data_IF_030210224297
#
_entry.id   IF_030210224297
#
_cell.length_a   1.000
_cell.length_b   1.000
_cell.length_c   1.000
_cell.angle_alpha   90.00
_cell.angle_beta   90.00
_cell.angle_gamma   90.00
#
_symmetry.space_group_name_H-M   'P 1'
#
loop_
_entity.id
_entity.type
_entity.pdbx_description
1 polymer ?
#
# COMPACT_ATOMS: atom_id res chain seq x y z
N UNK A 1 24.79 -6.97 -8.28
CA UNK A 1 23.99 -6.15 -7.21
C UNK A 1 24.29 -6.21 -5.56
N UNK A 2 25.24 -5.50 -4.43
CA UNK A 2 24.94 -5.93 -3.38
C UNK A 2 24.05 -5.37 -2.64
N UNK A 3 23.52 -6.27 -1.62
CA UNK A 3 22.43 -5.70 -0.51
C UNK A 3 22.60 -4.00 -0.26
N UNK A 4 23.74 -3.84 -0.25
CA UNK A 4 23.91 -2.31 0.33
C UNK A 4 23.04 -1.53 -0.90
N UNK A 5 23.21 -1.80 -2.29
CA UNK A 5 22.84 -1.21 -3.36
C UNK A 5 21.13 -0.40 -3.16
N UNK A 6 20.21 -1.97 -2.84
CA UNK A 6 19.00 -1.83 -2.39
C UNK A 6 18.92 -0.73 -1.58
N UNK A 7 19.01 -0.31 0.07
CA UNK A 7 19.02 0.57 0.55
C UNK A 7 19.72 1.90 0.50
N UNK A 8 20.31 1.86 -0.49
CA UNK A 8 21.12 3.51 -1.53
C UNK A 8 19.35 3.24 -2.91
N UNK A 9 18.95 3.01 -2.97
CA UNK A 9 17.54 3.49 -3.74
C UNK A 9 16.81 4.32 -3.14
N UNK A 10 16.97 3.65 -1.14
CA UNK A 10 15.98 5.02 -0.96
C UNK A 10 16.66 5.94 -0.03
N UNK A 11 18.07 6.66 -0.84
CA UNK A 11 18.23 7.65 -0.74
C UNK A 11 18.39 8.41 -1.43
N UNK A 12 17.07 9.30 -1.71
CA UNK A 12 16.70 10.15 -2.54
C UNK A 12 15.78 11.20 -1.93
N UNK A 13 15.45 12.28 -2.59
CA UNK A 13 15.37 13.34 -1.88
C UNK A 13 13.57 13.07 -1.40
N UNK A 14 13.53 14.44 -0.08
CA UNK A 14 11.77 13.88 0.48
C UNK A 14 11.33 14.11 -0.66
N UNK A 15 9.87 13.33 -0.69
CA UNK A 15 8.90 13.53 -1.38
C UNK A 15 9.26 13.35 -2.68
N UNK A 16 9.75 12.62 -3.04
CA UNK A 16 10.50 12.13 -4.53
C UNK A 16 10.31 10.39 -4.59
N UNK A 17 10.00 9.98 -3.83
CA UNK A 17 9.19 8.46 -3.48
C UNK A 17 7.97 7.92 -2.75
N UNK A 18 7.25 6.87 -2.82
CA UNK A 18 6.51 6.48 -2.11
C UNK A 18 7.15 5.07 -1.47
N UNK A 19 7.02 4.72 -0.23
CA UNK A 19 7.41 3.40 0.57
C UNK A 19 6.04 2.51 0.93
N UNK A 20 6.31 1.29 0.24
CA UNK A 20 5.46 0.23 0.29
C UNK A 20 5.74 -0.61 1.03
N UNK A 21 4.78 -1.09 2.34
CA UNK A 21 5.04 -2.82 2.89
C UNK A 21 4.02 -3.53 2.44
N UNK A 22 4.08 -4.62 1.38
CA UNK A 22 3.05 -5.85 1.21
C UNK A 22 3.29 -7.04 2.10
N UNK A 23 2.90 -7.98 2.11
CA UNK A 23 2.71 -9.55 2.66
C UNK A 23 2.67 -10.10 1.27
N UNK A 24 3.57 -10.75 1.25
CA UNK A 24 3.30 -12.14 0.55
C UNK A 24 3.55 -13.71 0.80
N UNK A 25 2.36 -14.29 0.66
CA UNK A 25 2.56 -15.73 1.16
C UNK A 25 2.56 -16.71 -0.43
N UNK A 26 2.55 -18.13 1.00
CA UNK A 26 2.76 -19.26 -0.33
C UNK A 26 4.50 -19.32 -0.48
N UNK A 27 5.27 -18.78 0.06
CA UNK A 27 6.42 -18.78 -0.47
C UNK A 27 7.26 -20.16 0.26
N UNK A 28 6.87 -20.66 1.42
CA UNK A 28 7.52 -21.18 2.30
C UNK A 28 6.76 -22.52 2.42
N UNK A 29 7.02 -23.48 2.91
CA UNK A 29 6.13 -24.63 3.60
C UNK A 29 5.80 -24.24 4.94
N UNK A 30 6.13 -23.72 5.53
CA UNK A 30 5.61 -23.41 7.09
C UNK A 30 4.20 -22.36 6.67
N UNK A 31 4.22 -21.69 5.77
CA UNK A 31 3.05 -20.52 5.77
C UNK A 31 3.32 -19.07 6.13
N UNK A 32 4.63 -19.30 6.40
CA UNK A 32 5.47 -17.66 7.07
C UNK A 32 5.23 -16.95 5.90
N UNK A 33 4.68 -15.80 6.39
CA UNK A 33 4.58 -14.60 5.30
C UNK A 33 6.30 -13.65 5.24
N UNK A 34 6.23 -13.14 4.03
CA UNK A 34 7.19 -12.43 3.60
C UNK A 34 6.86 -10.78 3.43
N UNK A 35 7.25 -10.10 4.02
CA UNK A 35 7.02 -8.44 3.87
C UNK A 35 7.79 -8.35 2.94
N UNK A 36 7.60 -7.24 1.62
CA UNK A 36 8.49 -6.67 0.87
C UNK A 36 8.17 -5.51 1.43
N UNK A 37 9.41 -4.77 1.52
CA UNK A 37 9.58 -3.41 1.53
C UNK A 37 9.96 -2.46 0.41
N UNK A 38 9.74 -1.82 -0.02
CA UNK A 38 10.50 -1.10 -1.04
C UNK A 38 9.99 0.00 -1.48
N UNK A 39 10.42 1.11 -2.71
CA UNK A 39 10.06 2.51 -2.85
C UNK A 39 9.45 2.25 -4.28
N UNK A 40 8.57 3.49 -4.86
CA UNK A 40 8.37 3.78 -6.01
C UNK A 40 8.52 5.33 -6.33
N UNK A 41 9.13 5.06 -7.97
CA UNK A 41 9.67 7.06 -7.99
C UNK A 41 8.85 7.05 -9.35
N UNK A 42 8.62 8.29 -9.34
CA UNK A 42 8.16 9.23 -10.65
C UNK A 42 8.45 8.20 -12.15
N UNK A 43 8.67 7.04 -12.16
CA UNK A 43 8.58 6.49 -13.32
C UNK A 43 8.18 5.48 -13.03
N UNK A 44 7.12 4.88 -11.80
CA UNK A 44 6.11 3.99 -11.28
C UNK A 44 7.08 2.88 -11.53
N UNK A 45 8.21 2.99 -11.74
CA UNK A 45 9.44 1.90 -11.13
C UNK A 45 9.40 1.24 -9.85
N UNK A 46 9.54 0.20 -9.50
CA UNK A 46 9.17 -0.40 -8.24
C UNK A 46 10.93 -0.63 -7.79
N UNK A 47 11.43 -0.25 -6.64
CA UNK A 47 12.76 -0.41 -5.79
C UNK A 47 12.56 -0.96 -4.49
N UNK A 48 12.97 -2.45 -4.72
CA UNK A 48 13.16 -3.42 -3.39
C UNK A 48 13.95 -2.73 -2.58
N UNK A 49 13.84 -2.18 -1.17
CA UNK A 49 14.69 -2.00 -0.64
C UNK A 49 15.13 -3.16 0.80
N UNK A 50 14.33 -4.12 1.56
CA UNK A 50 14.07 -4.87 1.69
C UNK A 50 13.46 -6.15 2.10
N UNK A 51 14.00 -7.41 2.23
CA UNK A 51 12.80 -8.87 2.64
C UNK A 51 12.48 -9.15 3.87
N UNK A 52 11.49 -9.37 4.70
CA UNK A 52 11.89 -9.96 6.26
C UNK A 52 10.69 -10.84 6.02
N UNK A 53 11.27 -12.02 6.63
CA UNK A 53 10.13 -13.33 6.79
C UNK A 53 9.66 -13.46 8.28
N UNK A 54 8.58 -13.42 8.20
CA UNK A 54 8.56 -12.98 9.81
C UNK A 54 6.94 -14.16 9.90
N UNK A 55 7.14 -14.70 11.29
CA UNK A 55 6.24 -15.75 11.71
C UNK A 55 4.50 -15.31 11.45
N UNK A 56 4.12 -14.09 11.49
CA UNK A 56 3.03 -13.05 11.72
C UNK A 56 2.83 -12.19 11.39
N UNK A 57 1.55 -11.61 11.05
CA UNK A 57 1.27 -10.13 10.39
C UNK A 57 0.65 -9.50 11.77
N UNK A 58 1.46 -9.47 12.90
CA UNK A 58 1.03 -8.68 13.85
C UNK A 58 1.80 -7.10 14.16
N UNK A 59 1.15 -6.21 14.34
CA UNK A 59 1.74 -5.05 15.09
C UNK A 59 3.55 -5.03 15.23
N UNK A 60 3.69 -5.62 16.29
CA UNK A 60 4.85 -6.39 16.58
C UNK A 60 5.81 -6.73 15.58
N UNK A 61 5.64 -7.38 14.57
CA UNK A 61 6.37 -8.12 13.43
C UNK A 61 6.80 -6.47 12.47
N UNK A 62 5.58 -5.34 12.50
CA UNK A 62 5.81 -4.77 11.71
C UNK A 62 6.54 -3.63 11.91
N UNK A 63 6.32 -3.67 12.79
CA UNK A 63 7.35 -2.67 13.91
C UNK A 63 8.72 -3.32 13.67
N UNK A 64 9.24 -4.31 14.35
CA UNK A 64 10.27 -5.08 14.34
C UNK A 64 10.79 -5.21 12.97
N UNK A 65 10.48 -5.05 11.65
CA UNK A 65 10.78 -5.09 10.20
C UNK A 65 10.99 -3.63 10.05
N UNK A 66 10.07 -2.71 10.27
CA UNK A 66 10.54 -1.18 10.21
C UNK A 66 11.95 -0.38 10.95
N UNK A 67 12.09 -0.83 12.30
CA UNK A 67 13.08 -0.84 12.89
C UNK A 67 14.52 -1.09 12.25
N UNK A 68 14.30 -2.24 11.83
CA UNK A 68 15.22 -3.06 11.29
C UNK A 68 15.88 -2.41 9.81
N UNK A 69 14.72 -1.75 9.11
CA UNK A 69 15.51 -1.58 8.05
C UNK A 69 15.66 -0.05 7.97
N UNK A 70 15.13 0.83 9.36
CA UNK A 70 15.89 2.01 9.28
C UNK A 70 17.18 2.16 10.18
N UNK A 71 17.33 1.15 11.06
CA UNK A 71 18.74 0.71 11.42
C UNK A 71 19.98 0.42 10.36
N UNK A 72 19.23 -0.19 9.58
CA UNK A 72 19.90 -0.93 8.13
C UNK A 72 20.38 0.38 7.11
N UNK A 73 19.70 0.88 7.17
CA UNK A 73 19.73 2.34 6.29
C UNK A 73 20.14 3.48 6.67
N UNK A 74 20.29 3.09 7.82
CA UNK A 74 21.05 4.60 8.54
C UNK A 74 22.81 4.39 8.77
N UNK A 75 23.07 2.50 8.59
CA UNK A 75 24.06 2.16 8.65
C UNK A 75 24.48 2.05 7.37
N UNK A 76 24.21 2.08 6.23
CA UNK A 76 24.54 2.03 4.54
C UNK A 76 24.92 3.65 4.45
N UNK A 77 23.56 4.36 4.43
CA UNK A 77 23.18 5.44 4.22
C UNK A 77 24.16 6.58 4.88
N UNK A 78 24.59 6.22 6.08
CA UNK A 78 25.13 7.61 7.28
C UNK A 78 23.88 8.31 7.45
N UNK A 79 22.76 8.20 7.25
CA UNK A 79 21.65 9.35 7.87
C UNK A 79 20.36 8.32 7.45
N UNK A 80 19.58 8.96 8.47
CA UNK A 80 18.26 8.77 9.30
C UNK A 80 17.01 8.48 8.18
N UNK A 81 16.45 7.24 8.08
CA UNK A 81 15.40 7.20 6.82
C UNK A 81 14.09 7.78 7.18
N UNK A 82 14.06 8.89 6.06
CA UNK A 82 12.89 10.04 6.51
C UNK A 82 12.04 9.50 5.19
N UNK A 83 10.27 9.75 5.61
CA UNK A 83 9.46 9.34 4.41
C UNK A 83 8.21 10.42 4.36
N UNK A 84 8.22 10.86 3.26
CA UNK A 84 6.56 11.81 2.95
C UNK A 84 5.44 10.93 2.58
N UNK A 85 5.37 9.83 2.11
CA UNK A 85 4.35 8.92 1.22
C UNK A 85 4.33 7.74 1.61
N UNK A 86 3.91 6.83 2.54
CA UNK A 86 3.81 5.25 3.06
C UNK A 86 2.14 5.16 1.88
N UNK A 87 2.47 4.11 1.26
CA UNK A 87 1.09 2.78 0.33
C UNK A 87 1.04 1.99 1.11
N UNK A 88 0.49 1.43 1.84
CA UNK A 88 -0.34 0.09 2.84
C UNK A 88 -1.80 -0.27 2.63
N UNK A 89 -2.01 -1.17 3.47
CA UNK A 89 -3.57 -1.96 2.93
C UNK A 89 -4.24 -1.89 4.09
N UNK A 90 -2.76 -2.01 5.65
CA UNK A 90 -3.92 -2.42 7.53
C UNK A 90 -3.32 -1.87 8.05
N UNK A 91 -4.54 -2.32 8.97
CA UNK A 91 -4.83 -0.75 10.59
C UNK A 91 -3.13 -1.29 11.12
N UNK A 92 -2.83 -2.73 11.24
CA UNK A 92 -1.30 -2.76 12.25
C UNK A 92 -0.26 -2.19 10.84
N UNK A 93 -0.10 -2.58 10.08
CA UNK A 93 0.93 -1.85 8.87
C UNK A 93 0.99 -0.20 9.67
N UNK A 94 -0.38 0.35 9.37
CA UNK A 94 -0.65 1.90 9.58
C UNK A 94 -0.06 1.84 10.86
N UNK A 95 -0.74 1.83 11.83
CA UNK A 95 -0.03 1.47 13.45
C UNK A 95 1.54 1.56 13.87
N UNK A 96 2.14 0.95 13.09
CA UNK A 96 3.85 0.53 13.19
C UNK A 96 4.56 1.79 12.50
N UNK A 97 4.10 2.13 11.25
CA UNK A 97 4.86 3.16 10.35
C UNK A 97 4.22 4.39 11.24
N UNK A 98 3.61 4.21 12.17
CA UNK A 98 3.35 5.63 13.06
C UNK A 98 4.06 5.87 14.63
N UNK A 99 4.28 4.47 14.79
CA UNK A 99 5.22 4.47 15.56
C UNK A 99 7.01 4.44 15.45
N UNK A 100 6.97 3.98 14.20
CA UNK A 100 8.24 4.22 13.88
C UNK A 100 9.01 5.10 13.09
N UNK A 101 7.92 5.77 12.99
CA UNK A 101 8.41 6.81 11.39
C UNK A 101 7.66 8.31 12.58
N UNK A 102 7.85 8.11 14.15
CA UNK A 102 7.25 9.40 14.52
C UNK A 102 8.19 10.63 14.36
N UNK A 103 9.07 10.94 13.31
CA UNK A 103 10.04 11.89 13.57
C UNK A 103 9.52 12.06 12.09
N UNK A 104 8.92 11.97 11.40
CA UNK A 104 8.26 11.93 10.00
C UNK A 104 6.87 12.46 9.69
N UNK A 105 7.04 13.31 9.24
CA UNK A 105 5.89 14.34 9.05
C UNK A 105 5.19 13.54 7.53
N UNK A 106 4.33 12.31 7.19
CA UNK A 106 4.59 11.40 6.38
C UNK A 106 2.35 11.29 6.29
N UNK A 107 2.11 11.38 4.99
CA UNK A 107 0.57 11.05 4.53
C UNK A 107 0.51 9.27 4.19
N UNK A 108 -0.30 8.64 5.25
CA UNK A 108 -0.39 7.42 4.72
C UNK A 108 -1.47 7.10 3.62
N UNK A 109 -1.13 6.95 2.54
CA UNK A 109 -2.34 6.66 1.25
C UNK A 109 -2.50 4.90 1.07
N UNK A 110 -3.74 5.34 0.83
CA UNK A 110 -4.57 3.87 0.67
C UNK A 110 -4.54 2.90 -1.07
N UNK A 111 -4.22 1.96 -1.16
CA UNK A 111 -4.94 1.75 -2.01
C UNK A 111 -5.28 1.58 -2.87
N UNK A 112 -6.09 2.53 -4.22
CA UNK A 112 -7.46 2.63 -4.58
C UNK A 112 -8.08 1.19 -5.19
N UNK A 113 -6.98 0.31 -5.52
CA UNK A 113 -7.60 -1.17 -5.66
C UNK A 113 -8.10 -1.75 -4.79
N UNK A 114 -7.70 -1.39 -3.43
CA UNK A 114 -8.78 -2.30 -1.84
C UNK A 114 -10.31 -1.47 -2.25
N UNK A 115 -10.37 0.12 -2.33
CA UNK A 115 -11.71 0.38 -2.58
C UNK A 115 -12.70 -0.06 -3.76
N UNK A 116 -11.70 -0.29 -5.01
CA UNK A 116 -13.00 -0.69 -6.06
C UNK A 116 -13.28 -2.27 -5.73
N UNK A 117 -12.09 -2.71 -5.01
CA UNK A 117 -12.07 -4.53 -4.87
C UNK A 117 -13.62 -4.48 -3.78
N UNK A 118 -13.58 -3.63 -2.53
CA UNK A 118 -14.52 -3.49 -1.69
C UNK A 118 -16.29 -3.04 -1.82
N UNK A 119 -15.72 -2.09 -3.42
CA UNK A 119 -17.01 -1.75 -4.14
C UNK A 119 -17.43 -2.66 -4.95
N UNK A 120 -16.96 -3.69 -5.43
CA UNK A 120 -17.05 -4.46 -6.04
C UNK A 120 -18.21 -6.03 -5.45
N UNK A 121 -17.33 -6.24 -4.10
CA UNK A 121 -18.16 -7.11 -3.30
C UNK A 121 -19.11 -6.63 -2.97
N UNK A 122 -19.67 -5.68 -2.56
CA UNK A 122 -21.05 -5.04 -2.03
C UNK A 122 -21.59 -4.37 -2.84
N UNK A 123 -21.51 -4.16 -4.01
CA UNK A 123 -22.32 -3.95 -5.45
C UNK A 123 -23.31 -5.15 -5.56
N UNK A 124 -22.53 -6.64 -5.89
CA UNK A 124 -23.36 -7.66 -6.08
C UNK A 124 -24.57 -7.91 -6.45
N UNK A 125 -24.97 -7.30 -5.10
CA UNK A 125 -26.70 -7.31 -5.07
C UNK A 125 -27.73 -6.28 -5.81
N UNK A 126 -26.65 -5.08 -5.76
CA UNK A 126 -27.52 -3.94 -6.75
C UNK A 126 -27.78 -4.12 -7.87
N UNK A 127 -28.90 -3.12 -8.42
CA UNK A 127 -28.92 -3.12 -9.55
C UNK A 127 -27.97 -2.59 -10.40
N UNK A 128 -28.16 -2.85 -12.02
CA UNK A 128 -26.99 -1.96 -12.68
C UNK A 128 -26.80 -0.44 -12.89
N UNK A 129 -27.66 0.06 -12.44
CA UNK A 129 -28.03 1.93 -12.50
C UNK A 129 -26.81 2.03 -11.54
N UNK A 130 -27.68 1.35 -9.86
CA UNK A 130 -26.96 2.20 -8.82
C UNK A 130 -25.81 1.52 -9.15
N UNK A 131 -25.42 0.39 -9.41
CA UNK A 131 -24.31 0.30 -9.64
C UNK A 131 -22.90 1.03 -10.10
N UNK A 132 -23.69 1.41 -11.34
CA UNK A 132 -23.12 2.51 -12.36
C UNK A 132 -23.05 4.03 -11.34
N UNK A 133 -23.83 4.62 -10.51
CA UNK A 133 -24.02 5.37 -9.81
C UNK A 133 -23.13 5.26 -9.13
N UNK A 134 -22.78 4.16 -8.00
CA UNK A 134 -21.53 4.25 -7.00
C UNK A 134 -20.27 4.11 -7.43
N UNK A 135 -19.82 3.61 -8.89
CA UNK A 135 -18.60 4.05 -9.26
C UNK A 135 -18.50 5.08 -9.67
N UNK A 136 -19.05 5.52 -10.46
CA UNK A 136 -19.46 6.70 -11.17
C UNK A 136 -18.66 8.01 -9.99
N UNK A 137 -19.38 8.11 -8.79
CA UNK A 137 -19.18 8.61 -7.57
C UNK A 137 -18.03 8.16 -7.16
N UNK A 138 -17.28 7.43 -6.92
CA UNK A 138 -16.27 7.41 -6.40
C UNK A 138 -15.27 7.38 -7.52
N UNK A 139 -15.23 6.98 -8.74
CA UNK A 139 -14.04 7.83 -9.20
C UNK A 139 -14.01 9.14 -9.74
N UNK A 140 -15.07 9.63 -9.65
CA UNK A 140 -14.95 11.15 -9.63
C UNK A 140 -14.35 11.68 -8.29
N UNK A 141 -14.40 11.34 -7.63
CA UNK A 141 -13.46 11.43 -6.09
C UNK A 141 -12.29 11.20 -6.29
N UNK A 142 -12.27 10.03 -7.35
CA UNK A 142 -10.37 9.73 -7.13
C UNK A 142 -9.57 10.24 -7.86
N UNK A 143 -10.05 11.59 -8.95
CA UNK A 143 -9.84 11.73 -10.16
C UNK A 143 -9.88 13.55 -9.54
N UNK A 144 -10.44 13.88 -8.33
CA UNK A 144 -9.88 15.20 -8.12
C UNK A 144 -8.54 15.79 -7.54
N UNK A 145 -8.72 17.03 -8.11
CA UNK A 145 -7.35 17.76 -8.06
C UNK A 145 -7.10 18.57 -7.23
N UNK A 146 -7.87 18.85 -6.11
CA UNK A 146 -7.85 19.23 -5.43
C UNK A 146 -8.58 18.91 -3.53
N UNK A 147 -8.44 19.09 -2.54
CA UNK A 147 -9.27 19.04 -1.78
C UNK A 147 -10.45 19.92 -1.26
N UNK A 148 -10.66 21.19 -1.84
CA UNK A 148 -11.91 21.76 -2.54
C UNK A 148 -13.07 20.98 -3.21
N UNK A 149 -12.43 20.55 -4.70
CA UNK A 149 -13.04 20.01 -5.10
C UNK A 149 -13.37 18.74 -4.57
N UNK A 150 -12.66 18.02 -3.76
CA UNK A 150 -13.10 15.98 -3.14
C UNK A 150 -14.16 16.73 -2.44
N UNK A 151 -14.41 17.73 -1.68
CA UNK A 151 -15.64 18.11 -1.16
C UNK A 151 -16.26 18.53 -1.23
N UNK A 152 -16.72 19.35 -2.44
CA UNK A 152 -17.69 19.88 -3.43
C UNK A 152 -18.15 18.13 -4.58
N UNK A 153 -17.12 17.33 -4.77
CA UNK A 153 -18.27 16.06 -5.57
C UNK A 153 -18.16 15.24 -4.30
N UNK A 154 -17.87 15.07 -3.28
CA UNK A 154 -17.88 14.10 -2.16
C UNK A 154 -19.35 14.63 -1.85
N UNK A 155 -19.97 16.02 -1.35
CA UNK A 155 -21.56 16.40 -0.94
C UNK A 155 -22.10 16.13 -1.94
N UNK A 156 -22.26 16.20 -3.24
CA UNK A 156 -22.91 15.51 -4.41
C UNK A 156 -22.99 14.29 -4.71
N UNK A 157 -22.09 13.72 -4.51
CA UNK A 157 -21.88 12.03 -4.84
C UNK A 157 -23.19 11.50 -3.60
N UNK A 158 -22.75 12.09 -2.38
CA UNK A 158 -23.53 11.73 -0.67
C UNK A 158 -24.84 11.89 -0.55
N UNK A 159 -25.31 13.45 -1.45
CA UNK A 159 -27.03 13.86 -1.85
C UNK A 159 -27.56 12.77 -2.79
N UNK A 160 -26.82 12.28 -3.95
CA UNK A 160 -27.61 11.24 -5.05
C UNK A 160 -27.37 10.25 -4.38
N UNK A 161 -26.84 9.29 -3.65
CA UNK A 161 -26.89 8.45 -3.14
C UNK A 161 -27.65 8.16 -2.04
N UNK A 162 -28.28 9.44 -1.31
CA UNK A 162 -28.86 9.35 -0.54
C UNK A 162 -30.67 9.68 -0.89
N UNK A 163 -30.63 9.67 -2.11
CA UNK A 163 -32.18 9.62 -2.98
C UNK A 163 -32.67 8.22 -3.05
N UNK A 164 -31.45 7.39 -3.20
CA UNK A 164 -31.16 5.93 -2.99
C UNK A 164 -31.93 4.67 -2.15
N UNK A 165 -33.02 4.54 -1.78
CA UNK A 165 -33.33 3.57 -0.43
C UNK A 165 -32.25 2.54 -0.45
N UNK A 166 -31.66 1.81 -1.59
CA UNK A 166 -31.19 0.85 -1.80
C UNK A 166 -29.44 0.77 -1.22
N UNK A 167 -28.95 2.11 -1.18
CA UNK A 167 -27.82 2.63 -0.89
C UNK A 167 -27.98 2.94 0.07
N UNK A 168 -28.91 2.90 0.82
CA UNK A 168 -28.10 3.64 2.51
C UNK A 168 -27.39 2.89 3.21
N UNK A 169 -27.57 1.33 3.38
CA UNK A 169 -26.53 0.81 4.09
C UNK A 169 -24.96 0.87 3.36
N UNK A 170 -25.21 0.66 2.03
CA UNK A 170 -23.81 0.98 1.52
C UNK A 170 -23.11 2.14 1.79
N UNK A 171 -23.82 3.61 1.64
CA UNK A 171 -23.39 4.63 1.66
C UNK A 171 -22.64 4.87 3.36
N UNK A 172 -23.92 4.35 4.44
CA UNK A 172 -22.99 4.18 6.00
C UNK A 172 -21.97 3.47 5.78
N UNK A 173 -21.34 2.43 5.08
CA UNK A 173 -20.27 1.95 5.00
C UNK A 173 -19.10 2.55 4.10
N UNK A 174 -19.94 3.42 3.29
CA UNK A 174 -18.11 4.51 2.30
C UNK A 174 -18.07 5.23 3.54
N UNK A 175 -18.83 5.65 4.14
CA UNK A 175 -18.58 7.55 4.61
C UNK A 175 -17.76 6.35 5.91
N UNK A 176 -18.11 5.66 6.64
CA UNK A 176 -17.37 4.87 7.71
C UNK A 176 -16.18 4.85 7.60
N UNK A 177 -15.40 3.77 5.84
CA UNK A 177 -14.33 3.03 5.62
C UNK A 177 -13.53 4.14 4.75
N UNK A 178 -14.06 4.56 3.87
CA UNK A 178 -13.15 5.17 3.03
C UNK A 178 -13.43 6.97 2.40
N UNK A 179 -14.27 7.31 3.35
CA UNK A 179 -14.38 8.99 3.55
C UNK A 179 -14.43 9.82 4.84
N UNK A 180 -13.73 8.59 5.83
CA UNK A 180 -13.54 9.40 7.41
C UNK A 180 -12.35 8.28 7.81
N UNK A 181 -11.60 8.78 8.76
CA UNK A 181 -10.50 7.82 9.25
C UNK A 181 -9.27 7.09 8.82
N UNK A 182 -8.42 6.69 8.85
CA UNK A 182 -7.65 6.63 8.41
C UNK A 182 -6.81 5.92 7.12
N UNK A 183 -7.88 5.32 6.47
CA UNK A 183 -8.29 4.84 5.57
C UNK A 183 -8.54 5.80 4.35
N UNK A 184 -8.47 7.11 4.20
CA UNK A 184 -9.90 7.68 3.78
C UNK A 184 -8.30 8.76 2.25
N UNK A 185 -7.84 8.29 2.57
CA UNK A 185 -6.48 9.00 1.55
C UNK A 185 -6.03 8.29 0.37
N UNK A 186 -6.92 8.14 -0.84
CA UNK A 186 -6.97 7.26 -1.92
C UNK A 186 -6.88 8.40 -2.94
N UNK A 187 -6.93 9.92 -2.88
CA UNK A 187 -7.20 10.62 -4.43
C UNK A 187 -5.59 10.74 -4.55
N UNK A 188 -6.29 11.45 -5.85
CA UNK A 188 -4.92 11.12 -6.81
C UNK A 188 -4.13 12.71 -6.51
N UNK A 189 -4.96 13.69 -5.72
CA UNK A 189 -4.03 14.94 -5.22
C UNK A 189 -3.44 14.85 -3.85
N UNK A 190 -3.45 13.74 -3.27
CA UNK A 190 -2.60 14.03 -2.51
C UNK A 190 -1.52 12.76 -2.11
N UNK A 191 -1.29 12.59 -3.67
CA UNK A 191 0.30 11.88 -4.04
C UNK A 191 1.25 12.73 -4.99
N UNK A 192 2.26 12.68 -4.56
CA UNK A 192 3.08 13.21 -5.46
C UNK A 192 2.94 13.24 -7.13
N UNK A 193 3.17 13.99 -8.27
CA UNK A 193 2.58 14.21 -9.46
C UNK A 193 3.69 13.05 -10.04
N UNK A 194 2.55 12.39 -11.01
CA UNK A 194 3.20 10.90 -11.80
C UNK A 194 3.61 9.50 -11.12
N UNK A 195 3.17 10.01 -9.98
CA UNK A 195 2.80 8.43 -8.95
C UNK A 195 1.94 7.84 -9.29
N UNK A 196 2.48 6.18 -8.68
CA UNK A 196 0.88 4.97 -8.83
C UNK A 196 -0.07 5.28 -7.43
N UNK A 197 -1.27 5.44 -7.46
CA UNK A 197 -2.38 5.74 -6.30
C UNK A 197 -2.44 3.93 -5.90
N UNK A 198 -2.08 2.98 -6.93
CA UNK A 198 -1.95 1.94 -6.54
C UNK A 198 -0.53 0.91 -6.28
N UNK A 199 -1.19 -0.18 -5.38
CA UNK A 199 0.17 -1.16 -5.15
C UNK A 199 0.40 -1.69 -6.00
N UNK A 200 -0.18 -1.44 -7.28
CA UNK A 200 0.12 -2.23 -8.79
C UNK A 200 2.05 -2.98 -8.50
N UNK A 201 2.41 -1.79 -8.70
CA UNK A 201 4.26 -1.58 -8.03
C UNK A 201 4.72 -3.25 -7.00
N UNK A 202 3.85 -3.29 -6.32
CA UNK A 202 4.77 -3.87 -5.11
C UNK A 202 4.18 -5.23 -5.06
N UNK A 203 2.56 -5.31 -6.12
CA UNK A 203 2.08 -6.79 -5.89
C UNK A 203 2.94 -7.32 -7.40
N UNK A 204 3.00 -6.51 -8.37
CA UNK A 204 4.07 -7.20 -9.82
C UNK A 204 5.24 -7.80 -9.33
N UNK A 205 6.27 -6.81 -8.50
CA UNK A 205 7.11 -7.38 -7.46
C UNK A 205 7.45 -8.94 -7.43
N UNK A 206 5.42 -9.06 -6.30
CA UNK A 206 5.62 -10.13 -5.70
C UNK A 206 4.62 -11.07 -6.34
N UNK A 207 4.55 -11.36 -7.83
CA UNK A 207 4.15 -11.86 -8.53
C UNK A 207 5.60 -12.62 -9.49
N UNK A 208 6.01 -11.67 -9.87
CA UNK A 208 7.65 -12.25 -10.18
C UNK A 208 8.67 -12.99 -9.16
N UNK A 209 8.47 -12.47 -8.07
CA UNK A 209 9.36 -13.23 -7.13
C UNK A 209 8.84 -14.84 -6.54
N UNK A 210 7.71 -14.83 -6.92
CA UNK A 210 6.73 -16.13 -7.10
C UNK A 210 6.78 -16.74 -8.09
N UNK A 211 7.07 -16.13 -9.22
CA UNK A 211 7.38 -16.70 -10.95
C UNK A 211 8.69 -17.04 -11.11
N UNK A 212 9.88 -16.42 -10.81
CA UNK A 212 11.50 -16.59 -10.88
C UNK A 212 11.55 -17.06 -9.79
N UNK A 213 11.73 -16.95 -8.61
CA UNK A 213 12.51 -17.35 -7.44
C UNK A 213 11.83 -18.90 -6.61
N UNK A 214 10.46 -18.84 -6.34
CA UNK A 214 9.64 -19.90 -6.02
C UNK A 214 9.11 -21.39 -7.06
N UNK A 215 9.14 -20.79 -8.39
CA UNK A 215 8.16 -21.07 -9.37
C UNK A 215 7.17 -21.39 -8.94
N UNK A 216 6.24 -20.54 -7.91
CA UNK A 216 5.09 -21.25 -7.38
C UNK A 216 5.26 -22.17 -6.56
N UNK A 217 6.08 -22.61 -5.99
CA UNK A 217 6.07 -23.78 -4.63
C UNK A 217 6.60 -22.92 -3.71
N UNK A 218 5.86 -23.54 -2.75
CA UNK A 218 6.21 -23.56 -1.30
C UNK A 218 7.88 -23.84 -0.92
N UNK A 219 8.70 -23.69 -0.53
CA UNK A 219 9.89 -23.70 -0.31
C UNK A 219 10.23 -24.06 1.32
N UNK A 220 11.15 -24.74 1.38
CA UNK A 220 11.56 -25.45 2.87
C UNK A 220 12.50 -23.67 3.07
N UNK A 221 12.41 -23.32 4.29
CA UNK A 221 12.74 -22.10 5.19
C UNK A 221 14.55 -21.59 4.48
N UNK A 222 15.09 -22.77 4.25
CA UNK A 222 16.85 -22.53 4.41
C UNK A 222 16.70 -22.37 3.04
N UNK A 223 16.18 -22.81 1.51
CA UNK A 223 15.93 -22.61 0.45
C UNK A 223 15.64 -21.54 -0.07
N UNK A 224 14.36 -20.76 0.77
CA UNK A 224 13.51 -19.76 0.91
C UNK A 224 14.51 -18.97 0.51
N UNK A 225 15.38 -18.61 1.88
CA UNK A 225 16.38 -17.64 2.25
C UNK A 225 17.30 -17.28 1.03
N UNK A 226 17.94 -18.59 0.56
CA UNK A 226 18.64 -18.44 -0.49
C UNK A 226 18.26 -17.77 -1.73
N UNK A 227 16.91 -18.25 -2.10
CA UNK A 227 16.34 -17.47 -3.07
C UNK A 227 15.86 -16.31 -2.77
N UNK A 228 15.62 -15.83 -1.49
CA UNK A 228 15.18 -14.61 -1.32
C UNK A 228 16.45 -13.45 -1.40
N UNK A 229 17.86 -13.89 -1.05
CA UNK A 229 19.26 -13.26 -1.05
C UNK A 229 19.54 -13.45 -2.61
N UNK A 230 19.45 -14.35 -3.73
CA UNK A 230 19.60 -14.33 -5.04
C UNK A 230 18.71 -13.21 -5.40
N UNK A 231 17.22 -12.70 -5.20
CA UNK A 231 16.42 -11.70 -5.43
C UNK A 231 17.17 -10.14 -5.10
N UNK A 232 17.75 -10.25 -3.71
CA UNK A 232 18.77 -8.76 -3.62
C UNK A 232 19.87 -8.74 -4.38
N UNK A 233 20.23 -9.53 -5.43
CA UNK A 233 21.52 -9.53 -5.90
C UNK A 233 21.91 -9.07 -7.09
#
# INVERSE_FOLDING_TARGET
>A
MTTKALLCNGSRELGAFVIYMDATFKLNSVGYPVLVCGITDASRSFHLLALFTTSQLQHEHFTAALVALRRMYARVNGADFQVEFVLGDADKEYEAFRDVFVDCSFKYLMCFYHVVAKLRERTHGLSSELSALVYKGVYDLLFTHSEAEFVQLKATMLKDWAGQADLTAFTAYVKAQWLTGNFENWQFFLSPPGYATTNNPVEQFNRALKRDYTHHRQLKMGLLLTQLLACCG
#
